data_IF_457050970283
#
_entry.id   IF_457050970283
#
_cell.length_a   1.000
_cell.length_b   1.000
_cell.length_c   1.000
_cell.angle_alpha   90.00
_cell.angle_beta   90.00
_cell.angle_gamma   90.00
#
_symmetry.space_group_name_H-M   'P 1'
#
loop_
_entity.id
_entity.type
_entity.pdbx_description
1 polymer ?
#
# COMPACT_ATOMS: atom_id res chain seq x y z
N UNK A 1 -22.61 25.76 2.12
CA UNK A 1 -22.69 24.16 2.05
C UNK A 1 -21.60 23.86 1.43
N UNK A 2 -21.01 22.51 1.36
CA UNK A 2 -20.41 22.20 0.85
C UNK A 2 -20.91 21.45 0.35
N UNK A 3 -20.89 21.20 -1.29
CA UNK A 3 -21.37 20.14 -1.94
C UNK A 3 -20.92 18.33 -1.99
N UNK A 4 -21.45 17.33 -2.67
CA UNK A 4 -21.52 15.80 -2.47
C UNK A 4 -19.77 15.70 -3.18
N UNK A 5 -19.42 16.80 -3.96
CA UNK A 5 -18.19 16.02 -4.60
C UNK A 5 -17.08 16.42 -3.73
N UNK A 6 -17.14 17.64 -2.92
CA UNK A 6 -16.21 18.02 -2.31
C UNK A 6 -16.36 17.13 -0.34
N UNK A 7 -17.23 16.89 0.10
CA UNK A 7 -17.23 15.77 0.79
C UNK A 7 -16.68 14.61 0.47
N UNK A 8 -16.58 13.88 -0.80
CA UNK A 8 -16.56 12.79 -1.42
C UNK A 8 -14.76 13.03 -1.45
N UNK A 9 -14.59 14.06 -2.19
CA UNK A 9 -13.13 13.73 -1.96
C UNK A 9 -12.25 14.04 -0.63
N UNK A 10 -12.80 15.01 0.09
CA UNK A 10 -12.51 15.26 1.67
C UNK A 10 -12.31 13.80 2.46
N UNK A 11 -13.19 13.54 1.86
CA UNK A 11 -13.32 11.29 2.90
C UNK A 11 -12.16 10.73 2.08
N UNK A 12 -11.96 10.75 1.00
CA UNK A 12 -10.85 10.18 0.09
C UNK A 12 -9.45 10.55 0.89
N UNK A 13 -9.14 11.91 0.79
CA UNK A 13 -7.97 12.43 1.28
C UNK A 13 -7.56 12.09 2.39
N UNK A 14 -9.25 11.68 3.65
CA UNK A 14 -8.91 11.07 4.77
C UNK A 14 -8.56 9.63 4.80
N UNK A 15 -8.66 8.80 3.51
CA UNK A 15 -8.36 7.43 3.66
C UNK A 15 -7.07 7.49 2.93
N UNK A 16 -6.49 8.45 2.16
CA UNK A 16 -5.25 8.66 2.13
C UNK A 16 -3.94 8.81 2.89
N UNK A 17 -4.07 9.96 3.93
CA UNK A 17 -3.71 10.08 5.23
C UNK A 17 -3.75 9.01 5.64
N UNK A 18 -4.74 8.32 6.30
CA UNK A 18 -4.87 7.35 7.44
C UNK A 18 -4.03 6.01 6.67
N UNK A 19 -4.28 5.77 5.22
CA UNK A 19 -3.41 4.50 4.94
C UNK A 19 -1.43 4.80 5.33
N UNK A 20 -1.23 6.00 5.01
CA UNK A 20 -0.14 6.67 4.98
C UNK A 20 0.49 6.42 6.28
N UNK A 21 -0.44 6.65 7.44
CA UNK A 21 -0.07 6.54 8.75
C UNK A 21 -0.09 5.19 8.95
N UNK A 22 -1.13 4.45 8.69
CA UNK A 22 -0.73 3.25 8.86
C UNK A 22 0.54 2.41 8.92
N UNK A 23 0.70 2.51 7.71
CA UNK A 23 2.06 1.87 6.98
C UNK A 23 3.53 2.23 7.60
N UNK A 24 3.47 3.38 8.20
CA UNK A 24 4.43 3.59 8.99
C UNK A 24 4.64 2.88 10.93
N UNK A 25 3.48 2.60 10.57
CA UNK A 25 3.26 2.08 11.98
C UNK A 25 4.37 0.78 12.05
N UNK A 26 4.45 -0.08 13.18
CA UNK A 26 4.21 -1.24 13.65
C UNK A 26 3.22 -2.74 12.87
N UNK A 27 3.88 -3.33 12.71
CA UNK A 27 3.19 -4.56 11.85
C UNK A 27 1.66 -4.99 12.88
N UNK A 28 1.96 -4.80 14.21
CA UNK A 28 0.89 -5.50 15.62
C UNK A 28 -0.01 -4.41 15.18
N UNK A 29 0.51 -2.73 15.25
CA UNK A 29 -0.93 -1.82 15.32
C UNK A 29 -1.37 -1.63 13.95
N UNK A 30 -1.10 -2.12 12.65
CA UNK A 30 -1.87 -1.83 11.46
C UNK A 30 -2.64 -3.15 11.80
N UNK A 31 -2.65 -4.67 12.31
CA UNK A 31 -3.14 -5.44 12.00
C UNK A 31 -3.87 -4.96 13.30
N UNK A 32 -4.16 -4.72 14.29
CA UNK A 32 -4.87 -4.84 15.57
C UNK A 32 -6.10 -3.55 14.91
N UNK A 33 -5.49 -2.28 14.42
CA UNK A 33 -6.47 -1.29 13.58
C UNK A 33 -7.28 -2.06 12.64
N UNK A 34 -6.90 -2.61 11.57
CA UNK A 34 -7.49 -3.26 10.72
C UNK A 34 -8.61 -4.77 11.59
N UNK A 35 -8.51 -5.00 12.55
CA UNK A 35 -8.89 -6.11 13.19
C UNK A 35 -10.33 -5.76 13.58
N UNK A 36 -9.95 -4.04 14.84
CA UNK A 36 -11.24 -3.82 14.70
C UNK A 36 -12.45 -3.18 13.66
N UNK A 37 -11.89 -2.83 12.60
CA UNK A 37 -12.63 -1.90 11.50
C UNK A 37 -13.78 -2.99 10.94
N UNK A 38 -15.43 -2.70 11.33
CA UNK A 38 -16.43 -3.05 11.30
C UNK A 38 -16.80 -3.33 9.69
N UNK A 39 -16.63 -2.10 8.96
CA UNK A 39 -17.06 -2.49 7.69
C UNK A 39 -15.93 -2.93 6.95
N UNK A 40 -16.84 -4.31 6.34
CA UNK A 40 -15.60 -4.85 5.17
C UNK A 40 -14.92 -3.75 4.05
N UNK A 41 -15.79 -3.09 3.25
CA UNK A 41 -15.79 -2.81 2.22
C UNK A 41 -14.37 -1.51 2.73
N UNK A 42 -14.62 -0.91 4.16
CA UNK A 42 -13.85 0.25 4.46
C UNK A 42 -12.30 -0.33 4.47
N UNK A 43 -12.55 -1.56 5.10
CA UNK A 43 -11.12 -2.00 5.60
C UNK A 43 -10.58 -2.64 4.22
N UNK A 44 -11.22 -3.35 3.17
CA UNK A 44 -10.76 -3.63 2.18
C UNK A 44 -10.07 -2.57 1.26
N UNK A 45 -10.88 -1.08 1.56
CA UNK A 45 -10.15 0.34 1.01
C UNK A 45 -9.10 0.56 1.14
N UNK A 46 -8.98 0.85 2.79
CA UNK A 46 -7.67 0.69 3.49
C UNK A 46 -6.56 -0.11 2.96
N UNK A 47 -7.01 -1.36 3.62
CA UNK A 47 -5.58 -1.94 2.92
C UNK A 47 -5.13 -2.18 1.17
N UNK A 48 -6.28 -1.58 0.35
CA UNK A 48 -5.47 -1.34 -0.90
C UNK A 48 -4.51 -0.05 -0.94
N UNK A 49 -5.25 1.04 -0.30
CA UNK A 49 -4.12 2.08 0.02
C UNK A 49 -3.27 1.71 0.39
N UNK A 50 -3.22 0.86 1.69
CA UNK A 50 -1.85 0.85 2.31
C UNK A 50 -0.92 0.26 1.29
N UNK A 51 -1.67 -0.67 0.50
CA UNK A 51 -0.59 -1.67 -0.08
C UNK A 51 -0.02 -0.67 -1.60
N UNK A 52 -0.54 0.09 -1.92
CA UNK A 52 -0.59 1.07 -3.16
C UNK A 52 0.52 2.32 -2.51
N UNK A 53 0.69 2.61 -1.29
CA UNK A 53 1.36 3.85 -0.74
C UNK A 53 3.11 2.71 -0.56
N UNK A 54 2.54 1.38 0.12
CA UNK A 54 3.94 0.81 0.32
C UNK A 54 4.75 0.74 -1.21
N UNK A 55 3.70 0.55 -2.41
CA UNK A 55 4.64 0.38 -3.56
C UNK A 55 5.51 1.15 -4.17
N UNK A 56 4.46 2.40 -3.69
CA UNK A 56 5.02 3.57 -4.15
C UNK A 56 6.74 4.06 -3.42
N UNK A 57 6.22 3.75 -2.01
CA UNK A 57 7.43 4.38 -1.33
C UNK A 57 8.55 3.11 -1.82
N UNK A 58 8.30 1.96 -2.32
CA UNK A 58 9.16 0.89 -2.85
C UNK A 58 9.71 1.32 -4.10
N UNK A 59 9.00 1.66 -5.08
CA UNK A 59 9.62 2.48 -6.24
C UNK A 59 10.17 3.93 -6.28
N UNK A 60 10.17 4.43 -4.96
CA UNK A 60 10.65 5.60 -4.78
C UNK A 60 12.20 5.22 -4.32
N UNK A 61 12.48 4.03 -3.41
CA UNK A 61 13.59 3.59 -3.17
C UNK A 61 14.95 3.67 -4.22
N UNK A 62 15.83 4.34 -4.42
CA UNK A 62 17.47 3.49 -4.53
C UNK A 62 17.29 1.95 -5.53
N UNK A 63 17.29 1.72 -6.63
CA UNK A 63 17.79 0.22 -6.93
C UNK A 63 18.06 -0.55 -5.76
N UNK A 64 19.26 -0.76 -5.15
CA UNK A 64 19.81 -1.40 -4.29
C UNK A 64 19.18 -1.77 -3.18
N UNK A 65 18.76 -0.26 -2.48
CA UNK A 65 17.53 -0.68 -1.33
C UNK A 65 16.31 -1.07 -1.17
N UNK A 66 15.73 -1.07 -2.88
CA UNK A 66 14.46 -1.26 -3.69
C UNK A 66 14.60 -2.95 -3.80
N UNK A 67 15.95 -3.52 -4.26
CA UNK A 67 16.71 -4.70 -4.25
C UNK A 67 16.46 -5.53 -3.12
N UNK A 68 17.16 -5.23 -2.15
CA UNK A 68 17.07 -5.55 -0.60
C UNK A 68 15.61 -5.52 0.21
N UNK A 69 14.79 -4.69 -0.05
CA UNK A 69 13.64 -4.66 0.26
C UNK A 69 12.40 -5.61 -0.05
N UNK A 70 12.80 -6.27 -1.30
CA UNK A 70 12.14 -7.09 -2.42
C UNK A 70 12.60 -8.67 -1.67
N UNK A 71 14.15 -8.81 -1.69
CA UNK A 71 14.21 -9.54 -0.26
C UNK A 71 14.38 -10.21 0.81
N UNK A 72 13.53 -8.95 1.67
CA UNK A 72 13.11 -9.07 2.86
C UNK A 72 11.59 -9.83 3.02
N UNK A 73 10.99 -8.75 1.93
CA UNK A 73 9.16 -9.18 1.52
C UNK A 73 9.37 -10.45 0.76
N UNK A 74 10.12 -11.19 0.15
CA UNK A 74 9.75 -12.47 -0.05
C UNK A 74 10.45 -13.39 0.82
N UNK A 75 11.03 -13.31 2.25
CA UNK A 75 11.34 -14.15 3.00
C UNK A 75 10.14 -13.94 3.79
N UNK A 76 9.53 -13.10 4.05
CA UNK A 76 8.29 -13.18 4.81
C UNK A 76 6.74 -13.83 3.90
N UNK A 77 7.39 -13.59 2.76
CA UNK A 77 6.29 -14.44 1.90
C UNK A 77 6.63 -16.12 2.22
N UNK A 78 7.55 -16.59 2.41
CA UNK A 78 7.86 -18.16 2.52
C UNK A 78 6.75 -18.71 3.88
N UNK A 79 6.13 -17.88 4.67
CA UNK A 79 5.82 -17.98 5.71
C UNK A 79 4.50 -18.38 5.86
N UNK A 80 3.89 -18.43 4.82
CA UNK A 80 2.28 -18.66 4.14
C UNK A 80 1.60 -17.91 2.44
N UNK A 81 0.74 -19.04 2.01
CA UNK A 81 -0.06 -18.59 0.76
C UNK A 81 -0.24 -17.20 0.82
N UNK A 82 -0.92 -16.76 2.04
CA UNK A 82 -1.20 -15.03 1.80
C UNK A 82 -0.41 -14.34 1.95
N UNK A 83 1.03 -14.46 2.16
CA UNK A 83 2.04 -13.80 2.65
C UNK A 83 2.43 -13.64 1.05
N UNK A 84 2.73 -14.88 0.46
CA UNK A 84 3.13 -14.66 -1.38
C UNK A 84 2.25 -14.13 -1.82
N UNK A 85 0.67 -14.20 -2.29
CA UNK A 85 -0.07 -13.35 -2.75
C UNK A 85 -0.30 -11.88 -2.48
N UNK A 86 0.59 -11.56 -1.03
CA UNK A 86 0.39 -10.55 -0.54
C UNK A 86 1.71 -9.88 -1.18
N UNK A 87 2.95 -10.27 -1.83
CA UNK A 87 4.06 -10.16 -2.35
C UNK A 87 4.46 -10.09 -3.32
N UNK A 88 3.82 -11.07 -4.22
CA UNK A 88 3.69 -10.88 -5.59
C UNK A 88 2.49 -9.61 -6.08
N UNK A 89 1.40 -9.53 -5.46
CA UNK A 89 0.32 -7.95 -5.26
C UNK A 89 1.48 -6.70 -5.13
N UNK A 90 2.74 -6.71 -4.13
CA UNK A 90 2.94 -5.31 -4.15
C UNK A 90 4.07 -5.68 -5.44
N UNK A 91 5.05 -6.36 -5.39
CA UNK A 91 6.12 -6.75 -6.06
C UNK A 91 5.26 -5.83 -7.67
N UNK A 92 3.93 -6.68 -8.14
CA UNK A 92 3.30 -6.13 -9.64
C UNK A 92 3.25 -4.77 -9.58
N UNK A 93 2.61 -4.14 -8.51
CA UNK A 93 1.98 -2.59 -8.38
C UNK A 93 3.51 -1.48 -8.89
N UNK A 94 4.89 -2.17 -7.82
CA UNK A 94 6.18 -1.62 -8.02
C UNK A 94 6.30 -1.56 -9.68
N UNK A 95 6.20 -2.69 -10.10
CA UNK A 95 6.60 -2.88 -11.31
C UNK A 95 6.05 -1.98 -12.61
N UNK A 96 4.88 -1.90 -12.08
CA UNK A 96 3.74 -0.50 -12.97
C UNK A 96 4.22 0.67 -12.84
N UNK A 97 4.45 0.77 -11.72
CA UNK A 97 5.07 2.08 -11.40
C UNK A 97 5.99 2.45 -12.21
N UNK A 98 7.02 1.39 -12.06
CA UNK A 98 8.05 2.18 -12.90
C UNK A 98 8.28 2.05 -14.24
N UNK A 99 7.31 1.32 -14.48
CA UNK A 99 7.00 0.92 -16.18
C UNK A 99 6.66 2.14 -16.52
N UNK A 100 5.62 2.77 -15.82
CA UNK A 100 4.86 4.07 -16.37
C UNK A 100 5.84 5.16 -16.18
N UNK A 101 6.69 5.18 -14.81
CA UNK A 101 7.43 6.50 -15.08
C UNK A 101 8.67 6.60 -16.41
N UNK A 102 8.90 5.36 -16.71
CA UNK A 102 10.10 5.05 -17.65
C UNK A 102 9.27 5.50 -19.27
N UNK A 103 8.07 5.11 -19.41
CA UNK A 103 7.45 5.53 -20.48
C UNK A 103 7.06 6.86 -20.55
N UNK A 104 7.06 7.54 -19.42
CA UNK A 104 6.46 9.11 -19.54
C UNK A 104 7.68 10.28 -19.78
N UNK A 105 9.16 9.48 -19.54
CA UNK A 105 10.64 10.22 -19.82
C UNK A 105 10.78 9.56 -21.21
N UNK A 106 10.20 9.31 -22.09
CA UNK A 106 10.78 9.09 -24.04
C UNK A 106 9.30 9.92 -24.53
#
# INVERSE_FOLDING_TARGET
MMNAREEARQENHKRDCLARHLISQPFSQQRDFLKTMKVPALKQDITRRMREQLALQIADMPQNLRQMRFTQLKELAKRSQRNYEWYVDIRNRVNDILKTRNASHV
#
